data_IF_474479165236
#
_entry.id   IF_474479165236
#
_cell.length_a   1.000
_cell.length_b   1.000
_cell.length_c   1.000
_cell.angle_alpha   90.00
_cell.angle_beta   90.00
_cell.angle_gamma   90.00
#
_symmetry.space_group_name_H-M   'P 1'
#
loop_
_entity.id
_entity.type
_entity.pdbx_description
1 polymer ?
#
# COMPACT_ATOMS: atom_id res chain seq x y z
N UNK A 1 6.82 29.76 -9.63
CA UNK A 1 5.59 30.17 -8.89
C UNK A 1 6.09 29.32 -7.40
N UNK A 2 5.63 29.53 -5.93
CA UNK A 2 6.35 28.83 -5.00
C UNK A 2 5.13 27.79 -4.89
N UNK A 3 3.19 27.89 -5.04
CA UNK A 3 2.55 26.41 -5.07
C UNK A 3 3.22 25.66 -6.21
N UNK A 4 3.31 25.72 -6.97
CA UNK A 4 3.89 24.69 -8.03
C UNK A 4 5.18 24.01 -7.54
N UNK A 5 6.10 24.80 -7.03
CA UNK A 5 7.18 23.86 -6.05
C UNK A 5 6.68 23.55 -5.08
N UNK A 6 5.96 23.92 -4.24
CA UNK A 6 5.44 23.14 -2.80
C UNK A 6 4.30 21.89 -3.63
N UNK A 7 3.08 21.91 -4.53
CA UNK A 7 2.72 20.65 -5.16
C UNK A 7 3.63 19.51 -5.52
N UNK A 8 4.79 19.79 -6.48
CA UNK A 8 5.81 19.06 -6.38
C UNK A 8 6.53 17.75 -5.61
N UNK A 9 6.78 18.83 -4.16
CA UNK A 9 7.48 18.45 -3.16
C UNK A 9 6.34 17.39 -2.30
N UNK A 10 4.90 17.73 -2.19
CA UNK A 10 4.35 17.03 -1.44
C UNK A 10 3.69 15.87 -2.91
N UNK A 11 3.80 15.72 -4.18
CA UNK A 11 3.55 14.77 -4.80
C UNK A 11 4.69 13.93 -4.41
N UNK A 12 6.12 13.97 -4.21
CA UNK A 12 7.18 13.16 -4.12
C UNK A 12 7.22 12.79 -2.93
N UNK A 13 6.37 13.26 -1.73
CA UNK A 13 6.39 12.44 -0.53
C UNK A 13 5.69 11.44 -0.63
N UNK A 14 3.98 11.46 -1.26
CA UNK A 14 3.07 11.04 -1.32
C UNK A 14 3.69 9.97 -2.23
N UNK A 15 4.30 9.98 -3.34
CA UNK A 15 4.56 9.01 -4.17
C UNK A 15 5.69 7.71 -3.36
N UNK A 16 6.60 8.12 -2.76
CA UNK A 16 7.34 7.62 -1.43
C UNK A 16 6.52 6.71 -0.53
N UNK A 17 5.26 7.38 -0.25
CA UNK A 17 4.55 6.55 0.50
C UNK A 17 3.66 5.92 0.14
N UNK A 18 3.25 5.76 -1.35
CA UNK A 18 2.63 5.03 -2.29
C UNK A 18 3.54 3.69 -2.62
N UNK A 19 4.89 4.31 -3.28
CA UNK A 19 5.54 3.34 -3.12
C UNK A 19 5.76 1.92 -2.57
N UNK A 20 6.04 2.29 -0.97
CA UNK A 20 6.23 1.44 0.15
C UNK A 20 4.65 0.77 0.32
N UNK A 21 3.52 1.33 0.22
CA UNK A 21 2.59 0.70 0.15
C UNK A 21 2.40 -0.49 -0.67
N UNK A 22 2.57 -0.23 -2.04
CA UNK A 22 2.80 -1.61 -3.26
C UNK A 22 3.94 -2.11 -2.90
N UNK A 23 5.24 -2.04 -2.55
CA UNK A 23 6.17 -3.14 -2.02
C UNK A 23 5.44 -3.54 -0.63
N UNK A 24 4.51 -3.41 -0.29
CA UNK A 24 4.11 -4.09 0.85
C UNK A 24 2.87 -4.86 0.43
N UNK A 25 2.34 -4.20 -0.57
CA UNK A 25 0.98 -5.50 -0.93
C UNK A 25 1.13 -6.08 -1.90
N UNK A 26 2.32 -6.17 -2.53
CA UNK A 26 2.90 -7.27 -3.63
C UNK A 26 3.99 -8.27 -2.34
N UNK A 27 4.81 -7.99 -1.93
CA UNK A 27 5.47 -8.89 -0.75
C UNK A 27 3.98 -9.93 0.26
N UNK A 28 3.05 -9.27 0.26
CA UNK A 28 1.47 -9.70 0.67
C UNK A 28 0.98 -10.61 0.15
N UNK A 29 0.90 -10.54 -1.13
CA UNK A 29 0.47 -11.40 -2.02
C UNK A 29 0.97 -12.37 -2.42
N UNK A 30 2.53 -12.42 -2.49
CA UNK A 30 3.73 -13.17 -2.44
C UNK A 30 3.34 -14.37 -1.47
N UNK A 31 3.19 -13.82 -0.17
CA UNK A 31 2.76 -14.61 1.06
C UNK A 31 1.54 -15.44 0.90
N UNK A 32 0.58 -14.93 0.53
CA UNK A 32 -0.58 -15.92 0.10
C UNK A 32 -0.72 -17.01 -0.75
N UNK A 33 0.18 -16.46 -1.80
CA UNK A 33 0.33 -17.65 -2.87
C UNK A 33 1.23 -18.75 -2.08
N UNK A 34 2.30 -18.33 -1.20
CA UNK A 34 3.02 -19.07 -0.56
C UNK A 34 2.42 -20.41 0.20
N UNK A 35 1.67 -19.49 0.80
CA UNK A 35 0.24 -20.10 2.55
C UNK A 35 -0.48 -21.29 1.25
N UNK A 36 -0.97 -20.57 -0.11
CA UNK A 36 -1.96 -21.35 -0.28
C UNK A 36 -1.47 -22.63 -0.90
N UNK A 37 -0.02 -22.52 -1.48
CA UNK A 37 0.67 -23.82 -2.05
C UNK A 37 1.32 -24.98 -1.22
N UNK A 38 1.67 -24.19 -0.24
CA UNK A 38 1.71 -25.23 1.12
C UNK A 38 0.71 -25.38 2.30
N UNK A 39 -0.39 -24.88 1.93
CA UNK A 39 -1.77 -25.80 2.33
C UNK A 39 -2.21 -26.77 1.26
N UNK A 40 -2.37 -27.02 -0.22
CA UNK A 40 -2.37 -27.37 -0.84
C UNK A 40 -1.51 -28.92 -0.39
N UNK A 41 -0.30 -28.95 -0.52
CA UNK A 41 0.54 -30.38 -0.17
C UNK A 41 0.52 -30.38 1.75
N UNK A 42 0.37 -29.76 2.15
CA UNK A 42 -0.51 -30.14 3.49
C UNK A 42 -1.79 -31.33 3.51
N UNK A 43 -2.26 -31.02 2.43
CA UNK A 43 -3.79 -31.73 2.52
C UNK A 43 -3.48 -32.72 1.74
N UNK A 44 -2.65 -32.81 0.68
CA UNK A 44 -1.91 -34.20 -0.15
C UNK A 44 -1.28 -35.09 0.97
N UNK A 45 -0.13 -34.56 2.04
CA UNK A 45 0.23 -35.33 2.86
C UNK A 45 -0.74 -35.38 4.17
N UNK A 46 -1.72 -35.18 4.64
CA UNK A 46 -2.55 -35.62 4.89
C UNK A 46 -3.52 -36.86 4.45
N UNK A 47 -3.85 -37.03 3.35
CA UNK A 47 -4.25 -37.89 2.66
C UNK A 47 -4.00 -39.46 2.74
N UNK A 48 -2.46 -39.03 2.93
CA UNK A 48 -1.07 -40.40 2.76
C UNK A 48 -0.83 -41.18 4.02
N UNK A 49 -1.09 -39.89 5.56
CA UNK A 49 -0.86 -39.69 6.87
C UNK A 49 -1.47 -38.90 7.47
N UNK A 50 -2.29 -39.48 8.44
CA UNK A 50 -3.43 -38.39 9.09
C UNK A 50 -2.84 -37.79 9.97
N UNK A 51 -1.68 -37.66 10.24
CA UNK A 51 -1.06 -37.10 10.99
C UNK A 51 -0.54 -35.65 10.55
N UNK A 52 -1.03 -34.39 11.23
CA UNK A 52 -0.56 -33.08 11.12
C UNK A 52 0.68 -32.70 11.75
N UNK A 53 1.98 -33.22 11.24
CA UNK A 53 3.02 -33.15 11.92
C UNK A 53 3.96 -33.05 10.52
N UNK A 54 5.37 -32.71 11.55
CA UNK A 54 6.15 -32.58 10.69
C UNK A 54 6.17 -31.06 10.01
N UNK A 55 7.70 -30.94 8.96
CA UNK A 55 8.08 -29.44 8.70
C UNK A 55 6.75 -28.48 7.70
N UNK A 56 5.99 -29.37 7.00
CA UNK A 56 4.98 -28.55 5.89
C UNK A 56 3.99 -28.08 6.52
N UNK A 57 3.73 -28.23 8.04
CA UNK A 57 2.66 -28.09 8.72
C UNK A 57 3.36 -26.68 9.71
N UNK A 58 4.50 -26.75 10.19
CA UNK A 58 5.35 -25.37 10.95
C UNK A 58 5.54 -24.55 9.38
N UNK A 59 5.70 -25.11 8.42
CA UNK A 59 5.59 -23.53 7.20
C UNK A 59 4.17 -23.08 7.20
N UNK A 60 3.52 -24.31 7.24
CA UNK A 60 1.98 -23.73 6.67
C UNK A 60 1.64 -22.51 7.97
N UNK A 61 1.68 -22.87 9.40
CA UNK A 61 1.72 -21.98 10.58
C UNK A 61 2.67 -20.45 10.39
N UNK A 62 4.05 -20.64 10.38
CA UNK A 62 4.79 -19.73 9.90
C UNK A 62 4.52 -18.67 8.89
N UNK A 63 3.95 -19.21 8.02
CA UNK A 63 3.31 -18.45 6.53
C UNK A 63 1.93 -18.12 7.27
N UNK A 64 1.17 -18.23 8.03
CA UNK A 64 -0.07 -17.66 8.35
C UNK A 64 0.72 -16.16 9.19
N UNK A 65 1.79 -16.40 10.06
CA UNK A 65 2.12 -15.53 11.19
C UNK A 65 2.69 -14.58 10.38
N UNK A 66 3.12 -14.43 9.46
CA UNK A 66 3.95 -13.72 8.51
C UNK A 66 2.63 -12.78 8.00
N UNK A 67 1.57 -13.37 7.63
CA UNK A 67 0.53 -12.72 6.54
C UNK A 67 -0.16 -12.11 7.50
N UNK A 68 -0.46 -12.53 8.77
CA UNK A 68 -1.08 -11.73 10.00
C UNK A 68 -0.39 -10.35 10.25
N UNK A 69 1.25 -10.26 10.41
CA UNK A 69 1.64 -9.43 10.61
C UNK A 69 1.59 -8.61 9.33
N UNK A 70 2.10 -9.04 8.21
CA UNK A 70 1.73 -7.80 7.22
C UNK A 70 0.65 -7.24 6.73
N UNK A 71 -0.35 -8.08 7.38
CA UNK A 71 -2.31 -7.35 7.08
C UNK A 71 -2.03 -5.87 7.66
N UNK A 72 -1.30 -6.36 9.20
CA UNK A 72 -1.72 -5.20 10.04
C UNK A 72 -0.71 -4.18 9.80
N UNK A 73 0.79 -4.14 8.90
CA UNK A 73 1.72 -3.63 9.00
C UNK A 73 0.58 -2.55 7.34
N UNK A 74 0.18 -3.13 6.34
CA UNK A 74 -0.44 -2.89 4.92
C UNK A 74 -1.81 -1.65 5.68
N UNK A 75 -2.75 -2.11 6.43
CA UNK A 75 -3.81 -1.64 7.18
C UNK A 75 -3.22 0.11 7.47
N UNK A 76 -2.27 -0.12 8.63
CA UNK A 76 -1.32 0.99 9.23
C UNK A 76 -0.62 1.99 8.26
N UNK A 77 0.23 1.42 7.13
CA UNK A 77 0.42 2.16 6.26
C UNK A 77 -0.94 2.85 4.95
N UNK A 78 -1.68 2.35 4.84
CA UNK A 78 -2.97 2.84 4.13
C UNK A 78 -3.84 3.83 5.00
N UNK A 79 -4.09 3.30 6.10
CA UNK A 79 -5.07 4.58 7.21
C UNK A 79 -3.79 5.45 8.19
N UNK A 80 -2.36 6.05 7.46
CA UNK A 80 -1.33 6.74 8.43
C UNK A 80 -2.25 7.91 7.74
N UNK A 81 -1.56 9.14 8.85
CA UNK A 81 -2.64 10.10 9.28
C UNK A 81 -1.76 10.98 8.82
N UNK A 82 -0.36 11.11 8.32
CA UNK A 82 0.52 12.05 7.44
C UNK A 82 0.11 11.74 6.01
N UNK A 83 -0.30 10.54 5.72
CA UNK A 83 -0.47 10.39 3.99
C UNK A 83 -1.78 11.22 3.94
N UNK A 84 -2.94 11.19 4.57
CA UNK A 84 -4.27 11.68 4.39
C UNK A 84 -4.19 13.44 4.47
N UNK A 85 -3.38 13.54 5.60
CA UNK A 85 -3.26 14.92 5.08
C UNK A 85 -2.20 15.65 4.15
N UNK A 86 -1.25 14.90 3.71
CA UNK A 86 -0.67 15.24 2.04
C UNK A 86 -1.51 15.38 0.98
N UNK A 87 -2.29 14.32 1.04
CA UNK A 87 -3.83 13.99 0.05
C UNK A 87 -4.59 15.25 0.49
N UNK A 88 -4.67 15.85 1.39
CA UNK A 88 -5.81 16.39 1.56
C UNK A 88 -5.18 18.08 1.20
N UNK A 89 -3.55 18.16 1.46
CA UNK A 89 -2.65 19.20 1.25
C UNK A 89 -2.68 19.35 -0.38
N UNK A 90 -2.56 18.19 -0.84
CA UNK A 90 -2.42 18.27 -2.23
C UNK A 90 -3.29 18.84 -3.46
N UNK A 91 -4.73 18.19 -2.56
CA UNK A 91 -6.06 18.78 -3.13
C UNK A 91 -6.53 20.28 -3.09
N UNK A 92 -5.62 20.62 -1.98
CA UNK A 92 -5.93 21.82 -1.80
C UNK A 92 -4.99 23.02 -2.67
N UNK A 93 -4.05 22.80 -2.37
CA UNK A 93 -3.00 23.24 -3.74
C UNK A 93 -3.52 23.29 -5.06
N UNK A 94 -3.66 22.13 -5.46
CA UNK A 94 -4.04 21.91 -6.99
C UNK A 94 -5.70 23.27 -7.10
N UNK A 95 -6.27 23.09 -6.03
CA UNK A 95 -7.51 24.19 -6.07
C UNK A 95 -6.98 25.80 -6.18
N UNK A 96 -6.49 25.95 -5.46
CA UNK A 96 -5.78 27.31 -5.66
C UNK A 96 -4.74 27.86 -6.60
N UNK A 97 -4.34 26.79 -7.62
CA UNK A 97 -3.36 27.25 -8.53
C UNK A 97 -4.59 27.37 -9.96
N UNK A 98 -4.86 26.19 -10.11
CA UNK A 98 -6.36 26.39 -10.86
C UNK A 98 -7.44 27.88 -10.79
N UNK A 99 -7.50 28.24 -9.51
CA UNK A 99 -8.02 29.34 -8.98
C UNK A 99 -7.04 30.69 -9.96
N UNK A 100 -6.08 30.66 -9.10
CA UNK A 100 -4.98 31.55 -10.26
C UNK A 100 -4.68 31.42 -11.84
N UNK A 101 -5.05 30.53 -12.60
CA UNK A 101 -5.06 30.61 -13.52
C UNK A 101 -6.42 30.76 -14.35
N UNK A 102 -7.49 30.83 -13.70
CA UNK A 102 -8.68 31.12 -14.07
C UNK A 102 -8.96 32.64 -13.79
N UNK A 103 -8.11 33.12 -12.85
CA UNK A 103 -7.85 34.75 -12.85
C UNK A 103 -6.93 35.33 -14.08
N UNK A 104 -6.29 34.73 -13.87
CA UNK A 104 -5.34 35.27 -15.14
C UNK A 104 -5.84 35.36 -16.29
N UNK A 105 -6.59 34.07 -16.70
CA UNK A 105 -7.46 34.22 -17.99
C UNK A 105 -8.46 34.89 -18.43
N UNK A 106 -8.81 35.66 -16.98
CA UNK A 106 -9.91 36.99 -16.89
C UNK A 106 -9.47 38.65 -16.93
N UNK A 107 -7.95 38.12 -16.90
CA UNK A 107 -7.51 39.33 -16.94
C UNK A 107 -7.03 39.60 -18.56
N UNK A 108 -6.26 38.69 -18.88
CA UNK A 108 -6.07 38.13 -20.11
C UNK A 108 -7.53 39.22 -21.07
N UNK A 109 -8.19 38.85 -20.81
CA UNK A 109 -9.65 38.80 -21.90
C UNK A 109 -11.03 40.25 -21.79
N UNK A 110 -10.00 41.00 -20.92
CA UNK A 110 -10.51 42.84 -20.69
C UNK A 110 -9.49 43.71 -21.34
#
# INVERSE_FOLDING_TARGET
MELEKWKKEIEYDLNKLNNEIDKLEKSYEDLKLKKQIVTEACDEYLFETPEEKGYIFTLKADLHDQIVKKEKLLFESKTNPNRLQLELLLKKIERYISIEEEEKNLILKN
#
